data_IF_730590787133
#
_entry.id   IF_730590787133
#
_cell.length_a   1.000
_cell.length_b   1.000
_cell.length_c   1.000
_cell.angle_alpha   90.00
_cell.angle_beta   90.00
_cell.angle_gamma   90.00
#
_symmetry.space_group_name_H-M   'P 1'
#
loop_
_entity.id
_entity.type
_entity.pdbx_description
1 polymer ?
#
# COMPACT_ATOMS: atom_id res chain seq x y z
N UNK A 1 -8.63 -26.41 0.55
CA UNK A 1 -8.50 -24.65 1.10
C UNK A 1 -7.59 -24.87 1.00
N UNK A 2 -7.35 -23.32 0.78
CA UNK A 2 -6.33 -22.10 0.04
C UNK A 2 -5.25 -21.79 1.33
N UNK A 3 -3.82 -22.10 1.59
CA UNK A 3 -3.41 -21.38 2.85
C UNK A 3 -2.20 -20.35 2.58
N UNK A 4 -2.66 -19.13 3.06
CA UNK A 4 -1.64 -18.17 3.04
C UNK A 4 -0.13 -18.66 4.12
N UNK A 5 1.05 -18.09 3.83
CA UNK A 5 2.25 -18.38 4.45
C UNK A 5 2.60 -16.62 5.27
N UNK A 6 2.61 -16.41 6.70
CA UNK A 6 2.71 -15.31 7.48
C UNK A 6 4.01 -15.16 7.66
N UNK A 7 4.60 -14.22 7.71
CA UNK A 7 5.75 -13.50 8.69
C UNK A 7 5.63 -13.81 9.87
N UNK A 8 6.18 -14.72 10.95
CA UNK A 8 5.78 -14.05 12.51
C UNK A 8 6.36 -13.02 13.11
N UNK A 9 7.83 -12.59 12.69
CA UNK A 9 8.61 -11.40 12.98
C UNK A 9 8.66 -10.36 12.00
N UNK A 10 8.16 -8.79 12.53
CA UNK A 10 8.46 -7.98 11.27
C UNK A 10 9.25 -7.76 10.95
N UNK A 11 10.97 -8.22 11.06
CA UNK A 11 11.58 -8.39 10.12
C UNK A 11 11.70 -8.97 9.09
N UNK A 12 12.18 -7.98 8.20
CA UNK A 12 12.17 -9.19 6.87
C UNK A 12 12.93 -9.82 6.49
N UNK A 13 12.95 -10.95 6.22
CA UNK A 13 13.63 -12.59 5.55
C UNK A 13 14.19 -12.34 4.77
N UNK A 14 15.80 -12.41 4.92
CA UNK A 14 16.76 -12.66 3.85
C UNK A 14 17.05 -13.00 2.43
N UNK A 15 16.87 -12.35 1.42
CA UNK A 15 16.78 -12.56 -0.18
C UNK A 15 17.02 -14.26 -0.30
N UNK A 16 18.16 -14.33 0.14
CA UNK A 16 18.69 -15.62 -0.33
C UNK A 16 18.41 -16.97 0.35
N UNK A 17 18.34 -16.52 1.92
CA UNK A 17 17.19 -18.05 2.17
C UNK A 17 15.95 -17.65 1.90
N UNK A 18 15.22 -17.07 1.04
CA UNK A 18 14.12 -17.26 1.09
C UNK A 18 14.11 -18.01 -0.79
N UNK A 19 15.15 -17.50 -1.31
CA UNK A 19 15.39 -18.36 -2.98
C UNK A 19 16.13 -19.93 -2.60
N UNK A 20 16.66 -20.09 -1.49
CA UNK A 20 17.01 -21.72 -1.19
C UNK A 20 15.72 -22.16 -0.49
N UNK A 21 14.94 -21.20 0.09
CA UNK A 21 13.48 -22.29 0.33
C UNK A 21 12.04 -22.42 -0.51
N UNK A 22 12.48 -21.54 -1.28
CA UNK A 22 11.70 -21.73 -2.68
C UNK A 22 12.01 -22.59 -3.50
N UNK A 23 13.09 -23.36 -3.52
CA UNK A 23 13.47 -24.09 -4.46
C UNK A 23 12.70 -25.46 -4.33
N UNK A 24 11.99 -25.40 -3.24
CA UNK A 24 11.47 -27.01 -2.77
C UNK A 24 9.81 -27.19 -3.17
N UNK A 25 9.16 -25.75 -4.19
CA UNK A 25 8.34 -25.87 -4.71
C UNK A 25 8.43 -26.26 -6.44
N UNK A 26 8.03 -27.03 -6.57
CA UNK A 26 7.80 -27.39 -8.15
C UNK A 26 7.47 -26.33 -9.25
N UNK A 27 6.33 -25.57 -8.58
CA UNK A 27 5.42 -24.65 -9.06
C UNK A 27 5.77 -22.83 -9.33
N UNK A 28 7.39 -23.56 -8.28
CA UNK A 28 7.54 -21.92 -8.44
C UNK A 28 8.79 -21.42 -9.10
N UNK A 29 9.47 -20.19 -9.40
CA UNK A 29 10.70 -19.77 -9.72
C UNK A 29 11.34 -19.51 -9.10
N UNK A 30 12.80 -19.65 -9.19
CA UNK A 30 13.71 -18.61 -8.32
C UNK A 30 13.35 -16.61 -8.34
N UNK A 31 13.04 -16.71 -9.88
CA UNK A 31 12.67 -15.21 -10.40
C UNK A 31 11.13 -14.67 -9.07
N UNK A 32 10.41 -15.89 -9.08
CA UNK A 32 9.45 -15.36 -7.95
C UNK A 32 9.53 -15.28 -6.59
N UNK A 33 10.38 -15.92 -6.01
CA UNK A 33 11.51 -15.91 -4.98
C UNK A 33 12.02 -14.54 -4.76
N UNK A 34 12.47 -14.20 -5.65
CA UNK A 34 13.27 -12.69 -5.74
C UNK A 34 12.28 -11.43 -5.29
N UNK A 35 11.14 -11.47 -6.34
CA UNK A 35 10.01 -10.95 -6.12
C UNK A 35 9.20 -10.99 -4.79
N UNK A 36 9.01 -11.83 -4.60
CA UNK A 36 8.28 -12.28 -2.85
C UNK A 36 9.30 -11.39 -2.43
N UNK A 37 10.29 -11.66 -1.64
CA UNK A 37 11.34 -11.57 -1.01
C UNK A 37 11.52 -9.00 -0.61
N UNK A 38 10.96 -9.17 -2.14
CA UNK A 38 11.38 -7.81 -2.41
C UNK A 38 9.67 -6.82 -1.62
N UNK A 39 8.89 -7.65 -2.23
CA UNK A 39 7.55 -7.66 -1.78
C UNK A 39 6.74 -7.86 0.12
N UNK A 40 7.72 -8.80 0.67
CA UNK A 40 7.57 -9.82 1.77
C UNK A 40 7.12 -8.54 2.99
N UNK A 41 6.26 -8.31 3.10
CA UNK A 41 5.31 -7.00 3.88
C UNK A 41 4.15 -7.63 4.58
N UNK A 42 4.68 -8.67 5.41
CA UNK A 42 3.77 -9.56 6.69
C UNK A 42 3.47 -10.84 6.07
N UNK A 43 2.96 -11.01 4.69
CA UNK A 43 1.97 -12.06 3.80
C UNK A 43 3.26 -12.46 2.80
N UNK A 44 3.89 -13.58 3.19
CA UNK A 44 4.97 -14.36 1.56
C UNK A 44 4.12 -14.46 0.74
N UNK A 45 3.23 -15.49 1.07
CA UNK A 45 2.96 -16.42 0.31
C UNK A 45 1.15 -16.25 0.31
N UNK A 46 0.28 -16.17 -1.24
CA UNK A 46 -1.33 -17.09 -0.89
C UNK A 46 -1.50 -17.76 -1.62
N UNK A 47 -2.45 -18.53 -1.30
CA UNK A 47 -3.38 -19.38 -2.21
C UNK A 47 -2.35 -20.61 -2.81
N UNK A 48 -1.73 -20.98 -1.49
CA UNK A 48 -1.24 -22.14 -1.99
C UNK A 48 -2.14 -23.93 -1.23
N UNK A 49 -1.88 -24.77 -2.10
CA UNK A 49 -2.79 -26.45 -1.59
C UNK A 49 -1.72 -26.55 0.20
N UNK A 50 -2.52 -26.91 0.68
CA UNK A 50 -2.60 -27.45 2.15
C UNK A 50 -0.92 -28.47 2.11
N UNK A 51 -0.62 -28.52 0.84
CA UNK A 51 0.57 -29.56 0.93
C UNK A 51 1.83 -28.45 0.43
N UNK A 52 1.20 -27.83 -0.51
CA UNK A 52 2.74 -26.83 -0.93
C UNK A 52 3.46 -26.14 0.40
N UNK A 53 2.23 -25.02 1.20
CA UNK A 53 2.20 -24.89 2.71
C UNK A 53 3.09 -25.42 3.47
N UNK A 54 2.67 -26.54 3.72
CA UNK A 54 3.48 -27.23 4.57
C UNK A 54 5.09 -27.74 4.14
N UNK A 55 5.09 -28.34 2.60
CA UNK A 55 6.46 -27.73 2.09
C UNK A 55 7.30 -26.81 2.18
N UNK A 56 6.69 -25.03 2.00
CA UNK A 56 7.51 -24.36 2.39
C UNK A 56 7.41 -23.94 3.63
N UNK A 57 6.79 -24.45 4.42
CA UNK A 57 6.92 -23.78 5.50
C UNK A 57 8.17 -24.70 6.38
N UNK A 58 7.93 -26.24 6.15
CA UNK A 58 9.35 -27.12 6.48
C UNK A 58 10.73 -26.48 6.40
N UNK A 59 11.02 -25.64 4.57
CA UNK A 59 12.14 -25.20 3.98
C UNK A 59 12.30 -23.91 4.75
N UNK A 60 11.51 -23.04 4.79
CA UNK A 60 11.58 -21.74 5.91
C UNK A 60 12.17 -21.93 7.01
N UNK A 61 11.31 -22.95 7.25
CA UNK A 61 12.02 -23.29 8.97
C UNK A 61 13.50 -23.87 8.80
N UNK A 62 13.87 -24.92 7.82
CA UNK A 62 15.32 -25.09 7.93
C UNK A 62 16.21 -23.69 7.75
N UNK A 63 15.81 -22.59 6.82
CA UNK A 63 16.61 -21.17 7.15
C UNK A 63 16.26 -20.41 7.94
N UNK A 64 15.34 -20.81 9.12
CA UNK A 64 15.21 -20.33 10.71
C UNK A 64 14.59 -18.87 9.80
N UNK A 65 13.57 -18.91 9.39
CA UNK A 65 12.92 -17.96 9.13
C UNK A 65 11.54 -18.02 9.21
N UNK A 66 10.85 -17.95 10.36
CA UNK A 66 9.59 -18.40 11.47
C UNK A 66 8.16 -17.51 10.56
N UNK A 67 7.87 -18.38 10.30
CA UNK A 67 6.07 -18.54 9.06
C UNK A 67 4.93 -19.11 10.36
N UNK A 68 4.04 -18.44 10.04
CA UNK A 68 2.72 -18.84 10.50
C UNK A 68 1.88 -19.45 9.11
N UNK A 69 1.26 -20.80 9.01
CA UNK A 69 0.55 -21.09 7.98
C UNK A 69 -0.97 -20.94 8.70
N UNK A 70 -1.74 -20.37 7.91
CA UNK A 70 -3.31 -19.89 8.00
C UNK A 70 -3.85 -20.13 6.83
N UNK A 71 -5.35 -20.44 6.91
CA UNK A 71 -6.19 -20.80 6.13
C UNK A 71 -6.46 -19.20 5.60
N UNK A 72 -6.31 -18.97 4.37
CA UNK A 72 -6.50 -17.64 3.70
C UNK A 72 -8.12 -17.39 4.40
N UNK A 73 -9.00 -18.34 4.73
CA UNK A 73 -10.68 -17.45 5.15
C UNK A 73 -10.80 -16.69 6.36
N UNK A 74 -9.02 -17.14 7.25
CA UNK A 74 -9.09 -17.17 8.18
C UNK A 74 -8.22 -15.31 8.34
N UNK A 75 -8.28 -15.23 7.22
CA UNK A 75 -7.39 -13.67 7.35
C UNK A 75 -8.58 -12.06 7.36
N UNK A 76 -7.98 -11.70 8.21
CA UNK A 76 -9.12 -10.35 8.15
C UNK A 76 -9.14 -9.39 6.95
N UNK A 77 -10.50 -9.38 6.62
CA UNK A 77 -10.85 -8.94 5.50
C UNK A 77 -10.48 -7.23 5.52
N UNK A 78 -9.30 -6.79 4.49
CA UNK A 78 -9.40 -5.38 4.65
C UNK A 78 -10.75 -4.30 4.62
N UNK A 79 -11.48 -3.32 4.79
CA UNK A 79 -12.31 -2.64 4.18
C UNK A 79 -11.93 -2.09 2.97
N UNK A 80 -13.24 -1.45 2.05
CA UNK A 80 -13.23 -0.66 0.98
C UNK A 80 -12.68 0.17 1.59
N UNK A 81 -11.44 0.91 0.95
CA UNK A 81 -11.23 2.01 1.28
C UNK A 81 -12.42 4.00 1.07
N UNK A 82 -12.49 4.44 2.06
CA UNK A 82 -13.50 5.66 1.94
C UNK A 82 -12.45 6.72 1.96
N UNK A 83 -11.86 7.23 0.67
CA UNK A 83 -11.20 8.47 0.31
C UNK A 83 -12.00 9.64 0.92
N UNK A 84 -11.30 10.51 1.61
CA UNK A 84 -11.10 11.56 2.19
C UNK A 84 -9.96 12.47 2.19
N UNK A 85 -10.48 13.48 1.66
CA UNK A 85 -10.03 15.02 1.35
C UNK A 85 -9.68 16.10 2.47
N UNK A 86 -10.26 16.10 3.61
CA UNK A 86 -10.21 16.66 4.80
C UNK A 86 -10.42 16.17 6.02
N UNK A 87 -9.43 16.60 7.04
CA UNK A 87 -9.81 16.18 8.46
C UNK A 87 -9.36 17.11 9.02
N UNK A 88 -9.87 17.38 10.35
CA UNK A 88 -9.15 18.09 11.29
C UNK A 88 -8.93 17.36 12.79
N UNK A 89 -8.02 17.39 13.65
CA UNK A 89 -7.46 17.39 14.33
C UNK A 89 -7.95 18.12 15.80
N UNK A 90 -8.87 17.24 16.58
CA UNK A 90 -9.50 18.17 17.71
C UNK A 90 -9.12 17.15 18.82
N UNK A 91 -9.44 17.85 20.51
CA UNK A 91 -8.30 17.27 21.48
C UNK A 91 -8.89 15.52 21.65
N UNK A 92 -10.44 15.30 21.60
CA UNK A 92 -10.93 14.31 21.98
C UNK A 92 -10.62 13.36 20.65
N UNK A 93 -11.25 13.56 19.17
CA UNK A 93 -11.82 12.91 18.06
C UNK A 93 -10.71 13.74 16.91
N UNK A 94 -10.47 12.34 15.48
CA UNK A 94 -10.21 13.06 14.46
C UNK A 94 -11.54 13.36 13.66
N UNK A 95 -12.18 14.75 12.98
CA UNK A 95 -12.84 15.22 12.60
C UNK A 95 -12.83 14.55 11.06
N UNK A 96 -13.37 13.91 10.46
CA UNK A 96 -12.94 13.42 9.13
C UNK A 96 -14.57 14.08 8.33
N UNK A 97 -14.08 14.52 6.96
CA UNK A 97 -15.21 15.47 6.61
C UNK A 97 -15.21 14.49 5.48
N UNK A 98 -16.79 14.12 4.72
CA UNK A 98 -17.08 13.64 3.50
C UNK A 98 -17.26 14.27 3.04
N UNK A 99 -17.63 13.68 1.39
CA UNK A 99 -18.13 14.49 0.26
C UNK A 99 -18.94 15.53 0.36
N UNK A 100 -19.95 15.49 1.15
CA UNK A 100 -21.19 16.43 1.48
C UNK A 100 -20.66 17.77 2.46
N UNK A 101 -19.35 17.64 3.19
CA UNK A 101 -18.71 18.23 3.96
C UNK A 101 -19.10 17.97 5.78
N UNK A 102 -19.94 16.82 5.68
CA UNK A 102 -20.58 16.63 6.97
C UNK A 102 -18.99 16.41 7.66
N UNK A 103 -19.15 16.24 9.10
CA UNK A 103 -17.70 16.18 9.95
C UNK A 103 -18.77 14.96 10.60
N UNK A 104 -17.49 13.65 10.62
CA UNK A 104 -17.63 12.14 11.21
C UNK A 104 -16.86 12.09 12.25
N UNK A 105 -17.22 12.27 13.35
CA UNK A 105 -15.93 12.63 14.49
C UNK A 105 -15.49 10.83 14.58
N UNK A 106 -14.27 10.70 14.64
CA UNK A 106 -13.58 9.12 15.06
C UNK A 106 -12.90 9.70 15.98
N UNK A 107 -13.37 9.12 17.34
CA UNK A 107 -12.52 9.49 18.30
C UNK A 107 -10.83 8.09 18.37
N UNK A 108 -9.80 8.40 18.85
CA UNK A 108 -8.64 8.38 18.58
C UNK A 108 -8.28 7.02 18.98
N UNK A 109 -9.19 6.62 20.32
CA UNK A 109 -9.50 5.40 20.80
C UNK A 109 -9.81 4.17 19.94
N UNK A 110 -10.56 5.03 18.98
CA UNK A 110 -10.77 3.27 17.85
C UNK A 110 -10.46 2.95 16.56
N UNK A 111 -9.33 4.23 16.47
CA UNK A 111 -8.42 3.89 15.63
C UNK A 111 -7.36 2.89 15.91
N UNK A 112 -6.81 1.79 15.46
CA UNK A 112 -6.31 0.54 15.22
C UNK A 112 -5.00 0.48 14.90
N UNK A 113 -5.06 0.65 13.58
CA UNK A 113 -4.05 0.93 12.40
C UNK A 113 -3.60 1.79 11.90
N UNK A 114 -2.30 2.79 11.93
CA UNK A 114 -1.89 3.42 10.84
C UNK A 114 -1.18 2.96 10.16
N UNK A 115 -1.41 2.76 8.67
CA UNK A 115 -0.70 1.99 7.75
C UNK A 115 -0.27 3.37 6.43
N UNK A 116 0.34 3.60 6.38
CA UNK A 116 1.47 4.48 5.67
C UNK A 116 2.14 4.15 4.84
N UNK A 117 2.14 4.84 3.69
CA UNK A 117 3.39 4.45 2.51
C UNK A 117 3.61 4.91 0.84
N UNK A 118 4.65 5.05 -0.14
CA UNK A 118 5.34 5.72 -1.13
C UNK A 118 5.24 4.55 -1.78
N UNK A 119 3.60 4.31 -2.48
CA UNK A 119 3.88 2.85 -3.89
C UNK A 119 3.67 3.83 -4.65
N UNK A 120 4.72 2.35 -5.54
CA UNK A 120 5.41 2.75 -6.67
C UNK A 120 3.86 2.83 -7.59
N UNK A 121 3.75 3.73 -8.68
CA UNK A 121 2.29 2.88 -9.53
C UNK A 121 3.00 3.36 -11.11
N UNK A 122 2.40 2.40 -11.94
CA UNK A 122 2.92 2.81 -13.32
C UNK A 122 1.75 3.61 -13.78
N UNK A 123 2.33 4.64 -14.08
CA UNK A 123 1.09 5.75 -14.92
C UNK A 123 1.16 5.21 -16.48
N UNK A 124 -0.27 4.98 -17.19
CA UNK A 124 -0.05 5.29 -18.65
C UNK A 124 -0.48 6.34 -18.90
N UNK A 125 0.61 7.96 -19.18
CA UNK A 125 -0.01 9.22 -20.00
C UNK A 125 0.27 8.58 -21.56
N UNK A 126 -0.93 9.33 -21.84
CA UNK A 126 -1.30 9.21 -23.87
C UNK A 126 -1.00 10.94 -24.08
N UNK A 127 -0.05 10.60 -24.90
CA UNK A 127 0.64 12.21 -25.36
C UNK A 127 -0.04 12.12 -27.11
N UNK A 128 -1.31 12.67 -26.99
CA UNK A 128 -1.55 13.06 -28.49
C UNK A 128 -0.95 14.45 -29.18
N UNK A 129 -0.45 13.84 -30.26
CA UNK A 129 0.31 14.73 -31.07
C UNK A 129 -0.07 15.27 -32.57
N UNK A 130 -0.76 16.36 -32.64
CA UNK A 130 -1.69 16.34 -34.15
C UNK A 130 -0.81 16.99 -34.99
N UNK A 131 -0.07 16.09 -35.86
CA UNK A 131 0.49 16.96 -37.17
C UNK A 131 -0.29 17.22 -38.43
N UNK A 132 -0.37 17.95 -39.39
CA UNK A 132 -0.47 18.69 -40.24
C UNK A 132 0.29 18.24 -41.44
N UNK A 133 0.25 17.14 -42.33
CA UNK A 133 0.96 16.74 -43.47
C UNK A 133 0.30 17.09 -44.52
N UNK A 134 0.92 17.82 -45.14
CA UNK A 134 0.51 18.45 -46.57
C UNK A 134 0.46 16.74 -47.89
N UNK A 135 -0.37 16.46 -48.25
CA UNK A 135 -0.09 15.38 -48.86
C UNK A 135 -0.22 15.65 -50.37
N UNK A 136 0.11 14.96 -51.56
CA UNK A 136 -0.39 15.67 -52.60
C UNK A 136 -0.48 13.98 -53.40
N UNK A 137 -1.67 14.39 -54.16
CA UNK A 137 -2.33 13.26 -54.83
C UNK A 137 -3.12 13.96 -56.48
N UNK A 138 -2.43 13.23 -57.38
CA UNK A 138 -2.29 13.79 -58.77
C UNK A 138 -3.61 14.29 -59.13
N UNK A 139 -4.90 13.64 -58.87
CA UNK A 139 -5.97 14.41 -59.50
C UNK A 139 -6.83 15.35 -58.39
N UNK A 140 -6.37 15.52 -57.29
CA UNK A 140 -7.19 16.37 -55.70
C UNK A 140 -6.14 17.42 -55.43
N UNK A 141 -4.58 17.20 -56.11
CA UNK A 141 -3.70 18.68 -55.91
C UNK A 141 -3.09 18.05 -54.64
N UNK A 142 -2.34 19.62 -53.63
CA UNK A 142 -2.13 19.39 -52.26
C UNK A 142 -3.48 19.43 -51.05
N UNK A 143 -3.21 18.78 -50.13
CA UNK A 143 -4.60 18.60 -49.28
C UNK A 143 -3.93 18.61 -47.62
N UNK A 144 -4.20 19.44 -46.72
CA UNK A 144 -4.25 19.12 -45.96
C UNK A 144 -4.01 17.49 -44.89
N UNK A 145 -3.79 16.51 -44.61
CA UNK A 145 -4.36 15.19 -43.65
C UNK A 145 -3.73 15.38 -42.41
N UNK A 146 -4.92 15.93 -41.76
CA UNK A 146 -4.39 15.60 -39.80
C UNK A 146 -3.81 14.48 -39.60
N UNK A 147 -2.85 14.17 -38.98
CA UNK A 147 -2.23 13.23 -38.86
C UNK A 147 -2.26 13.00 -37.12
N UNK A 148 -2.90 12.32 -36.43
CA UNK A 148 -2.76 12.16 -34.78
C UNK A 148 -1.82 11.15 -34.63
N UNK A 149 -0.92 11.29 -34.15
CA UNK A 149 0.15 10.14 -33.60
C UNK A 149 -0.27 10.18 -31.98
N UNK A 150 -0.62 9.21 -31.30
CA UNK A 150 -0.66 8.83 -29.94
C UNK A 150 0.02 7.89 -29.30
N UNK A 151 1.19 8.83 -28.38
CA UNK A 151 2.20 8.04 -28.30
C UNK A 151 1.76 8.08 -26.64
N UNK A 152 1.34 6.38 -26.30
CA UNK A 152 1.66 6.09 -24.79
C UNK A 152 3.30 6.37 -23.99
N UNK A 153 3.05 6.59 -23.33
CA UNK A 153 4.19 7.27 -22.47
C UNK A 153 3.99 6.68 -21.08
N UNK A 154 5.14 6.01 -20.54
CA UNK A 154 4.77 5.23 -19.42
C UNK A 154 5.66 6.02 -18.15
N UNK A 155 5.04 6.52 -17.48
CA UNK A 155 5.57 7.95 -16.47
C UNK A 155 5.66 6.89 -14.72
N UNK A 156 6.55 6.79 -14.15
CA UNK A 156 6.69 6.49 -12.78
C UNK A 156 6.40 7.24 -11.90
N UNK A 157 4.72 6.83 -11.57
CA UNK A 157 4.00 8.06 -10.51
C UNK A 157 4.33 7.30 -9.01
N UNK A 158 4.50 8.18 -8.08
CA UNK A 158 4.66 7.42 -6.49
C UNK A 158 3.26 7.99 -6.05
N UNK A 159 2.65 7.16 -5.41
CA UNK A 159 1.16 7.31 -4.73
C UNK A 159 1.72 6.96 -2.72
N UNK A 160 1.86 8.89 -2.20
CA UNK A 160 2.17 8.37 -0.56
C UNK A 160 0.83 8.44 -0.49
N UNK A 161 0.50 7.35 0.49
CA UNK A 161 -1.35 7.49 1.08
C UNK A 161 -0.43 7.14 2.60
N UNK A 162 -1.92 7.40 3.52
CA UNK A 162 -2.00 7.13 4.63
C UNK A 162 -3.01 6.44 4.78
N UNK A 163 -3.69 4.85 5.45
CA UNK A 163 -4.84 4.25 5.81
C UNK A 163 -5.37 4.45 7.02
N UNK A 164 -6.17 4.70 7.77
CA UNK A 164 -6.36 4.68 9.09
C UNK A 164 -7.81 3.69 9.48
N UNK A 165 -7.18 2.45 9.83
CA UNK A 165 -8.33 1.33 9.91
C UNK A 165 -9.06 1.04 11.95
N UNK A 166 -10.38 1.45 11.38
CA UNK A 166 -11.10 1.46 12.84
C UNK A 166 -11.45 -0.06 13.48
N UNK A 167 -11.43 -0.07 14.82
CA UNK A 167 -11.58 -1.37 15.34
C UNK A 167 -12.45 -2.32 14.61
N UNK A 168 -11.85 -3.69 15.37
CA UNK A 168 -13.10 -4.40 14.19
C UNK A 168 -12.98 -4.51 12.88
N UNK A 169 -12.25 -4.08 12.00
CA UNK A 169 -11.94 -3.70 10.65
C UNK A 169 -12.96 -2.78 10.03
N UNK A 170 -14.44 -2.37 11.32
CA UNK A 170 -15.07 -1.38 10.23
C UNK A 170 -15.32 -0.36 9.77
N UNK A 171 -14.30 0.00 9.75
CA UNK A 171 -14.12 1.44 8.38
C UNK A 171 -12.41 1.16 7.90
N UNK A 172 -12.35 1.68 6.82
CA UNK A 172 -11.21 2.38 6.43
C UNK A 172 -10.91 3.38 5.89
N UNK A 173 -10.67 4.45 6.41
CA UNK A 173 -10.50 5.74 5.66
C UNK A 173 -9.04 5.82 5.06
N UNK A 174 -8.81 6.38 3.49
CA UNK A 174 -7.93 6.52 3.10
C UNK A 174 -7.70 8.61 2.54
N UNK A 175 -6.27 8.82 2.85
CA UNK A 175 -5.77 9.82 2.60
C UNK A 175 -4.56 9.66 1.20
N UNK A 176 -5.36 10.27 1.01
CA UNK A 176 -4.02 10.46 -0.56
C UNK A 176 -3.64 11.76 -0.55
N UNK A 177 -1.92 11.70 -0.23
CA UNK A 177 -1.38 12.99 -0.08
C UNK A 177 -1.65 14.12 -1.20
N UNK A 178 -1.42 14.05 -2.43
CA UNK A 178 -1.73 14.67 -3.64
C UNK A 178 -3.30 15.20 -3.65
N UNK A 179 -4.09 15.03 -3.00
CA UNK A 179 -5.50 15.49 -2.88
C UNK A 179 -5.87 15.94 -1.39
N UNK A 180 -5.41 15.93 -0.16
CA UNK A 180 -5.71 16.13 1.22
C UNK A 180 -4.90 17.30 1.39
N UNK A 181 -5.98 17.74 2.16
CA UNK A 181 -6.20 19.67 2.36
C UNK A 181 -5.00 19.58 3.77
N UNK A 182 -4.40 19.71 3.97
CA UNK A 182 -3.51 19.42 5.21
C UNK A 182 -3.20 20.74 5.91
N UNK A 183 -4.29 22.11 5.41
CA UNK A 183 -4.32 22.93 5.99
C UNK A 183 -5.00 23.28 7.05
N UNK A 184 -5.74 22.03 6.95
CA UNK A 184 -7.09 21.96 7.92
C UNK A 184 -6.23 20.93 9.10
N UNK A 185 -5.34 20.83 9.34
CA UNK A 185 -4.78 19.76 10.34
C UNK A 185 -3.90 20.74 10.94
N UNK A 186 -2.55 21.14 10.28
CA UNK A 186 -1.90 22.21 10.52
C UNK A 186 -1.43 22.93 8.87
N UNK A 187 -0.96 24.21 9.60
CA UNK A 187 -0.16 25.19 8.63
C UNK A 187 1.29 25.02 8.72
N UNK A 188 1.73 24.18 7.47
CA UNK A 188 3.14 24.26 7.04
C UNK A 188 3.42 24.02 5.41
N UNK A 189 3.46 25.29 4.65
CA UNK A 189 3.57 25.45 3.74
C UNK A 189 5.14 25.27 3.33
N UNK A 190 5.66 25.28 4.06
CA UNK A 190 7.18 24.89 3.84
C UNK A 190 7.45 23.37 3.58
N UNK A 191 6.60 22.46 3.82
CA UNK A 191 6.73 20.98 4.13
C UNK A 191 6.10 20.52 2.24
N UNK A 192 6.71 19.54 1.67
CA UNK A 192 6.18 18.86 0.89
C UNK A 192 5.30 18.11 1.22
N UNK A 193 4.48 17.34 0.06
CA UNK A 193 3.60 16.26 0.28
C UNK A 193 3.80 14.95 1.22
N UNK A 194 4.99 14.57 1.59
CA UNK A 194 6.21 13.67 2.34
C UNK A 194 6.05 14.17 3.36
N UNK A 195 6.33 14.97 3.31
CA UNK A 195 6.80 15.87 4.88
C UNK A 195 5.72 16.22 5.33
N UNK A 196 4.58 16.60 5.23
CA UNK A 196 2.65 16.93 5.52
C UNK A 196 2.58 15.63 6.29
N UNK A 197 2.67 14.52 5.09
CA UNK A 197 2.14 12.95 5.46
C UNK A 197 2.85 12.50 6.65
N UNK A 198 4.02 12.70 6.67
CA UNK A 198 4.91 12.44 7.97
C UNK A 198 4.34 13.29 9.07
N UNK A 199 4.35 14.40 9.35
CA UNK A 199 4.30 15.38 10.42
C UNK A 199 2.72 14.91 10.62
N UNK A 200 1.32 14.18 9.98
CA UNK A 200 0.52 13.97 10.06
C UNK A 200 0.51 12.68 10.88
N UNK A 201 1.15 11.96 10.20
CA UNK A 201 1.58 10.26 10.75
C UNK A 201 2.13 10.55 12.32
N UNK A 202 2.87 11.28 12.37
CA UNK A 202 3.56 12.01 13.99
C UNK A 202 2.38 12.54 15.14
N UNK A 203 1.60 13.35 14.87
CA UNK A 203 0.53 14.02 15.56
C UNK A 203 -0.97 13.00 15.00
N UNK A 204 -1.05 11.75 14.79
CA UNK A 204 -1.55 10.65 14.88
C UNK A 204 -1.25 9.51 15.59
N UNK A 205 -0.06 9.41 15.08
CA UNK A 205 0.36 8.40 16.58
C UNK A 205 0.84 8.94 17.76
N UNK A 206 0.68 10.21 17.83
CA UNK A 206 0.63 10.92 19.24
C UNK A 206 -0.45 10.84 19.99
N UNK A 207 -2.15 10.97 19.41
CA UNK A 207 -3.28 11.03 20.10
C UNK A 207 -3.99 9.96 19.83
N UNK A 208 -3.44 8.32 19.11
CA UNK A 208 -3.83 7.43 19.06
C UNK A 208 -2.45 6.58 19.30
N UNK A 209 -1.86 6.42 20.68
CA UNK A 209 -0.77 5.74 20.96
C UNK A 209 -1.03 4.14 21.06
N UNK A 210 -2.06 3.72 21.09
CA UNK A 210 -2.79 2.07 20.96
C UNK A 210 -3.21 1.66 19.61
N UNK A 211 -2.70 2.68 18.64
CA UNK A 211 -2.89 2.38 16.87
C UNK A 211 -1.73 1.84 16.89
N UNK A 212 -1.55 0.36 15.96
CA UNK A 212 -0.56 -0.25 15.56
C UNK A 212 0.56 0.98 14.22
N UNK A 213 1.49 0.77 14.05
CA UNK A 213 1.86 1.12 12.42
C UNK A 213 2.61 0.29 12.07
N UNK A 214 2.22 0.35 10.77
CA UNK A 214 2.99 -0.90 9.56
C UNK A 214 4.69 0.43 9.48
N UNK A 215 5.37 -0.66 8.88
CA UNK A 215 6.72 0.00 8.62
C UNK A 215 6.84 1.27 8.15
N UNK A 216 6.10 1.37 7.16
CA UNK A 216 5.97 2.87 6.34
C UNK A 216 5.44 3.82 7.36
N UNK A 217 4.60 3.79 8.02
CA UNK A 217 4.20 4.68 9.10
C UNK A 217 5.17 5.51 10.13
N UNK A 218 5.82 4.06 10.49
CA UNK A 218 6.98 3.99 11.19
C UNK A 218 8.29 4.90 10.88
N UNK A 219 8.44 4.83 9.93
CA UNK A 219 9.63 5.46 8.71
C UNK A 219 9.20 6.28 8.86
N UNK A 220 8.44 7.39 8.29
CA UNK A 220 7.76 8.89 8.43
C UNK A 220 7.80 9.19 9.57
N UNK A 221 6.74 8.71 10.58
CA UNK A 221 6.88 9.10 12.07
C UNK A 221 8.58 9.39 12.45
N UNK A 222 10.00 8.42 11.84
CA UNK A 222 11.03 8.62 12.69
C UNK A 222 11.69 9.57 11.48
N UNK A 223 10.88 10.36 10.32
CA UNK A 223 12.16 11.25 8.90
C UNK A 223 12.59 10.26 8.68
N UNK A 224 11.97 9.09 8.31
CA UNK A 224 13.04 8.45 7.34
C UNK A 224 12.37 7.98 6.38
N UNK A 225 11.75 8.80 5.01
CA UNK A 225 10.70 8.31 4.86
C UNK A 225 11.41 7.46 3.15
N UNK A 226 12.51 7.22 3.21
CA UNK A 226 13.00 6.03 2.25
C UNK A 226 12.32 4.83 2.63
N UNK A 227 12.42 4.62 3.73
CA UNK A 227 11.93 3.07 4.61
C UNK A 227 10.32 3.47 4.66
N UNK A 228 9.34 4.33 3.75
CA UNK A 228 7.78 3.67 4.06
C UNK A 228 7.70 3.92 2.44
N UNK A 229 8.78 3.11 1.63
CA UNK A 229 8.84 2.45 0.48
C UNK A 229 8.11 1.23 0.07
N UNK A 230 7.18 1.26 -1.13
CA UNK A 230 6.05 0.06 -1.33
C UNK A 230 6.58 -0.13 -2.93
N UNK A 231 6.69 -1.45 -3.19
CA UNK A 231 6.89 -1.86 -4.63
C UNK A 231 5.46 -1.81 -5.45
N UNK A 232 4.61 -1.79 -4.48
CA UNK A 232 2.88 -2.07 -5.08
C UNK A 232 2.32 -1.57 -4.11
N UNK A 233 1.06 -1.59 -4.23
CA UNK A 233 -0.51 -0.85 -3.19
C UNK A 233 -0.85 -2.37 -3.01
N UNK A 234 -0.55 -3.32 -3.62
CA UNK A 234 -0.40 -4.82 -2.90
C UNK A 234 -0.05 -5.16 -1.78
N UNK A 235 1.37 -4.89 -1.69
CA UNK A 235 2.22 -5.16 -0.46
C UNK A 235 2.05 -4.28 0.79
N UNK A 236 1.55 -3.00 0.96
CA UNK A 236 1.13 -2.28 1.91
C UNK A 236 0.00 -2.91 2.24
N UNK A 237 -1.26 -3.32 1.29
CA UNK A 237 -2.54 -3.87 2.41
C UNK A 237 -2.31 -5.33 2.16
N UNK A 238 -1.07 -5.48 2.26
CA UNK A 238 -0.77 -6.90 2.86
C UNK A 238 -0.33 -7.06 3.96
N UNK A 239 0.75 -6.47 4.54
CA UNK A 239 1.05 -5.59 5.55
C UNK A 239 0.18 -5.30 6.40
N UNK A 240 -0.76 -4.47 6.10
CA UNK A 240 -1.97 -3.81 6.73
C UNK A 240 -2.75 -5.03 7.38
N UNK A 241 -3.44 -6.22 6.48
CA UNK A 241 -3.87 -7.37 6.77
C UNK A 241 -2.97 -7.96 7.80
N UNK A 242 -1.51 -8.13 7.60
CA UNK A 242 -0.79 -9.32 8.82
C UNK A 242 -1.06 -8.05 10.31
N UNK A 243 -1.13 -6.87 9.86
CA UNK A 243 -0.96 -6.17 11.44
C UNK A 243 -2.49 -6.38 11.63
N UNK A 244 -3.68 -6.34 11.32
CA UNK A 244 -4.93 -6.57 11.97
C UNK A 244 -4.64 -7.85 11.98
N UNK A 245 -4.77 -9.15 11.35
CA UNK A 245 -4.16 -10.43 12.12
C UNK A 245 -3.51 -10.96 13.38
N UNK A 246 -2.39 -10.05 13.60
CA UNK A 246 -1.67 -10.29 14.69
C UNK A 246 -2.64 -8.97 15.87
N UNK A 247 -3.45 -8.42 16.09
CA UNK A 247 -4.53 -7.62 16.82
C UNK A 247 -5.13 -8.52 17.57
N UNK A 248 -5.34 -8.35 18.67
CA UNK A 248 -5.93 -9.24 19.90
C UNK A 248 -7.64 -9.01 19.73
N UNK A 249 -8.29 -9.84 19.26
CA UNK A 249 -9.66 -9.43 19.17
C UNK A 249 -10.05 -9.73 17.53
N UNK A 250 -8.86 -9.52 16.77
CA UNK A 250 -9.05 -9.75 15.61
C UNK A 250 -9.48 -11.07 15.06
N UNK A 251 -10.73 -12.06 15.24
CA UNK A 251 -11.09 -13.11 14.57
C UNK A 251 -10.74 -14.23 15.20
N UNK A 252 -11.78 -14.58 16.25
CA UNK A 252 -11.14 -16.19 16.32
C UNK A 252 -12.75 -16.91 16.19
#
# INVERSE_FOLDING_TARGET
MACCLLLTDPAPPDVERLKRAFRSLKSRTEADAVKLARDASGILVRNLSVEEAQVLRGALAAEQVPVAVVDTAQLPALPAPKAIRRAELQAEALAIYDLLGRAVPVAYGEIVLLAAGVVRRLGLTTRRTEQKTLTYAPIRGIHTKKVTDVRHQVEDLTDIRLDLVLRGAATRYQIDASTFLFKHCFDRPELDSTGKLALLVQLLAERAPQATLNRGATALREGQPAGAAYVSKAALDDESIWHLWRLPGSIR
#
